data_IF_083583118450
#
_entry.id   IF_083583118450
#
_cell.length_a   1.000
_cell.length_b   1.000
_cell.length_c   1.000
_cell.angle_alpha   90.00
_cell.angle_beta   90.00
_cell.angle_gamma   90.00
#
_symmetry.space_group_name_H-M   'P 1'
#
loop_
_entity.id
_entity.type
_entity.pdbx_description
1 polymer ?
#
# COMPACT_ATOMS: atom_id res chain seq x y z
N UNK A 1 19.78 16.47 3.61
CA UNK A 1 18.74 15.10 4.19
C UNK A 1 18.45 14.06 3.24
N UNK A 2 19.06 13.19 3.04
CA UNK A 2 18.43 11.83 2.11
C UNK A 2 16.85 12.15 1.78
N UNK A 3 16.46 12.34 0.78
CA UNK A 3 14.87 12.06 0.65
C UNK A 3 14.43 10.67 0.64
N UNK A 4 13.73 10.84 1.45
CA UNK A 4 12.69 9.35 1.75
C UNK A 4 12.39 8.76 0.88
N UNK A 5 12.21 7.16 0.59
CA UNK A 5 11.99 5.86 -0.28
C UNK A 5 10.70 6.22 -0.77
N UNK A 6 9.73 5.39 -1.54
CA UNK A 6 8.47 5.34 -1.57
C UNK A 6 8.51 3.68 -1.82
N UNK A 7 7.62 3.13 -1.49
CA UNK A 7 7.57 1.65 -1.10
C UNK A 7 6.02 1.26 -1.64
N UNK A 8 5.90 0.12 -2.76
CA UNK A 8 4.99 -0.61 -2.77
C UNK A 8 4.78 -2.01 -2.63
N UNK A 9 4.02 -2.78 -1.50
CA UNK A 9 4.62 -3.88 -1.24
C UNK A 9 2.95 -4.56 -1.58
N UNK A 10 2.81 -6.22 -1.01
CA UNK A 10 2.23 -6.83 -1.20
C UNK A 10 2.02 -7.74 0.14
N UNK A 11 0.86 -7.44 0.77
CA UNK A 11 0.92 -7.70 2.06
C UNK A 11 0.40 -8.90 2.56
N UNK A 12 -0.08 -9.72 1.37
CA UNK A 12 -0.23 -10.87 1.28
C UNK A 12 -1.84 -11.53 1.92
N UNK A 13 -2.08 -12.65 2.11
CA UNK A 13 -3.57 -13.18 2.77
C UNK A 13 -3.25 -13.17 4.00
N UNK A 14 -4.42 -11.99 4.48
CA UNK A 14 -4.83 -12.00 6.14
C UNK A 14 -3.31 -12.21 7.07
N UNK A 15 -3.39 -13.20 8.08
CA UNK A 15 -2.41 -13.11 9.06
C UNK A 15 -1.01 -14.06 8.36
N UNK A 16 -1.47 -14.95 7.00
CA UNK A 16 -0.53 -15.87 6.40
C UNK A 16 0.92 -15.37 6.61
N UNK A 17 1.40 -14.32 6.04
CA UNK A 17 3.14 -13.93 6.08
C UNK A 17 3.80 -14.10 7.55
N UNK A 18 2.62 -13.70 9.04
CA UNK A 18 3.55 -13.94 9.80
C UNK A 18 3.00 -15.55 10.51
N UNK A 19 2.23 -16.34 9.78
CA UNK A 19 2.35 -17.55 10.16
C UNK A 19 3.57 -18.55 9.76
N UNK A 20 4.66 -17.97 9.01
CA UNK A 20 5.41 -18.50 7.90
C UNK A 20 4.47 -19.78 7.02
N UNK A 21 3.18 -18.84 6.45
CA UNK A 21 2.43 -20.08 4.87
C UNK A 21 3.81 -19.95 4.01
N UNK A 22 3.80 -21.22 3.22
CA UNK A 22 5.20 -21.68 2.39
C UNK A 22 4.70 -20.82 1.48
N UNK A 23 3.40 -20.28 0.81
CA UNK A 23 3.27 -19.99 -0.63
C UNK A 23 3.37 -18.07 0.14
N UNK A 24 4.02 -17.73 0.89
CA UNK A 24 4.39 -16.06 1.30
C UNK A 24 5.91 -16.33 1.49
N UNK A 25 6.67 -17.18 1.17
CA UNK A 25 7.69 -17.18 1.72
C UNK A 25 8.86 -16.00 0.93
N UNK A 26 8.85 -15.50 -0.35
CA UNK A 26 9.23 -14.84 -1.37
C UNK A 26 9.05 -13.17 -0.47
N UNK A 27 8.02 -13.36 -0.23
CA UNK A 27 7.19 -12.08 0.71
C UNK A 27 8.26 -11.87 1.84
N UNK A 28 8.01 -12.50 2.59
CA UNK A 28 8.32 -13.13 3.72
C UNK A 28 9.67 -12.10 3.64
N UNK A 29 10.79 -13.25 2.62
CA UNK A 29 12.31 -12.66 2.80
C UNK A 29 12.50 -11.58 2.34
N UNK A 30 11.78 -11.08 1.23
CA UNK A 30 11.86 -9.69 0.56
C UNK A 30 11.61 -8.60 2.32
N UNK A 31 10.84 -8.91 2.20
CA UNK A 31 10.10 -8.20 3.94
C UNK A 31 10.97 -7.74 5.21
N UNK A 32 11.34 -9.39 5.32
CA UNK A 32 12.37 -8.96 6.62
C UNK A 32 14.28 -8.59 5.91
N UNK A 33 14.59 -9.24 4.76
CA UNK A 33 16.11 -8.53 4.21
C UNK A 33 15.77 -7.36 3.36
N UNK A 34 14.95 -7.34 2.49
CA UNK A 34 15.35 -6.26 1.44
C UNK A 34 14.82 -4.76 1.68
N UNK A 35 13.65 -4.58 2.14
CA UNK A 35 12.95 -3.49 2.68
C UNK A 35 13.55 -2.64 3.89
N UNK A 36 13.94 -3.65 5.41
CA UNK A 36 14.63 -2.89 6.21
C UNK A 36 15.97 -1.96 5.55
N UNK A 37 16.72 -2.64 4.65
CA UNK A 37 17.38 -1.65 3.96
C UNK A 37 17.90 -1.02 3.28
N UNK A 38 16.01 -0.39 2.11
CA UNK A 38 15.55 0.42 1.63
C UNK A 38 15.02 1.41 2.71
N UNK A 39 14.66 1.33 3.49
CA UNK A 39 14.54 2.50 4.68
C UNK A 39 15.53 2.51 5.32
N UNK A 40 16.54 1.73 5.45
CA UNK A 40 17.64 2.25 6.29
C UNK A 40 17.51 2.24 7.76
N UNK A 41 17.00 1.05 8.02
CA UNK A 41 16.15 0.83 9.42
C UNK A 41 17.41 0.51 10.43
N UNK A 42 17.95 1.00 11.51
CA UNK A 42 19.04 0.53 11.99
C UNK A 42 20.32 1.61 12.02
N UNK A 43 19.94 2.46 10.98
CA UNK A 43 21.00 3.34 10.31
C UNK A 43 20.53 5.15 10.70
N UNK A 44 20.99 6.27 10.40
CA UNK A 44 20.98 7.57 10.83
C UNK A 44 20.10 7.94 9.36
N UNK A 45 19.82 6.95 8.17
CA UNK A 45 19.06 7.15 6.82
C UNK A 45 17.34 6.75 7.17
N UNK A 46 17.24 5.90 8.61
CA UNK A 46 16.24 5.75 8.59
C UNK A 46 14.93 6.91 8.76
N UNK A 47 13.80 6.72 8.34
CA UNK A 47 12.44 7.51 7.84
C UNK A 47 11.93 8.16 9.29
N UNK A 48 11.62 9.49 9.36
CA UNK A 48 11.35 9.71 10.86
C UNK A 48 9.90 9.10 10.84
N UNK A 49 9.24 8.76 10.40
CA UNK A 49 7.77 8.35 10.06
C UNK A 49 7.46 7.82 8.71
N UNK A 50 5.93 7.12 8.58
CA UNK A 50 5.94 6.14 7.30
C UNK A 50 4.54 6.62 6.90
N UNK A 51 4.35 7.66 6.23
CA UNK A 51 2.72 7.50 5.72
C UNK A 51 2.25 5.98 4.58
N UNK A 52 1.75 5.06 5.25
CA UNK A 52 1.14 3.98 5.09
C UNK A 52 -0.21 4.27 4.43
N UNK A 53 -0.20 3.95 3.30
CA UNK A 53 -1.44 3.94 2.47
C UNK A 53 -1.96 2.26 2.38
N UNK A 54 -3.41 2.04 2.81
CA UNK A 54 -3.85 1.07 2.63
C UNK A 54 -4.93 0.32 2.31
N UNK A 55 -4.82 -0.73 1.58
CA UNK A 55 -6.08 -1.38 0.58
C UNK A 55 -7.21 -1.48 1.91
N UNK A 56 -7.15 -1.81 3.24
CA UNK A 56 -8.18 -2.56 3.96
C UNK A 56 -8.67 -1.07 4.32
N UNK A 57 -8.90 0.38 3.80
CA UNK A 57 -9.20 0.93 4.30
C UNK A 57 -9.84 2.22 3.36
N UNK A 58 -11.04 2.44 2.79
CA UNK A 58 -11.39 3.02 1.74
C UNK A 58 -12.62 4.33 2.00
N UNK A 59 -12.23 5.64 2.19
CA UNK A 59 -12.99 6.77 1.86
C UNK A 59 -13.32 7.77 1.12
N UNK A 60 -14.05 8.60 1.25
CA UNK A 60 -14.72 9.52 -0.10
C UNK A 60 -13.40 10.61 0.16
N UNK A 61 -12.63 11.20 0.89
CA UNK A 61 -11.67 12.26 1.14
C UNK A 61 -10.10 11.41 1.36
N UNK A 62 -9.61 12.05 1.70
CA UNK A 62 -8.25 11.41 1.95
C UNK A 62 -8.14 11.44 3.69
N UNK A 63 -8.15 10.42 3.93
CA UNK A 63 -8.63 10.25 5.59
C UNK A 63 -7.13 9.72 6.05
N UNK A 64 -7.06 10.36 7.33
CA UNK A 64 -5.39 9.83 8.33
C UNK A 64 -5.91 9.56 9.28
N UNK A 65 -4.96 8.60 10.02
CA UNK A 65 -5.00 8.37 11.28
C UNK A 65 -4.29 9.14 12.20
N UNK A 66 -4.60 9.01 12.74
CA UNK A 66 -4.15 11.09 14.09
C UNK A 66 -4.01 10.31 15.42
N UNK A 67 -4.78 9.29 15.85
CA UNK A 67 -3.99 8.59 17.18
C UNK A 67 -2.71 8.40 17.48
N UNK A 68 -2.14 8.65 18.73
CA UNK A 68 -0.68 8.65 19.12
C UNK A 68 -0.12 6.94 19.70
N UNK A 69 -1.25 6.37 19.85
CA UNK A 69 -1.06 4.87 20.25
C UNK A 69 -2.43 3.54 19.76
N UNK A 70 -2.44 3.74 18.14
CA UNK A 70 -3.39 2.92 17.72
C UNK A 70 -3.34 1.69 18.09
N UNK A 71 -4.66 1.03 18.26
CA UNK A 71 -4.93 -0.49 18.42
C UNK A 71 -5.04 -1.25 17.09
N UNK A 72 -4.17 -2.69 17.33
CA UNK A 72 -4.53 -3.81 15.77
C UNK A 72 -6.01 -3.63 15.44
N UNK A 73 -6.72 -3.61 14.09
CA UNK A 73 -7.46 -3.88 14.10
C UNK A 73 -7.92 -4.87 13.12
N UNK A 74 -7.80 -6.44 14.38
CA UNK A 74 -7.39 -7.60 13.06
C UNK A 74 -9.32 -7.34 12.11
N UNK A 75 -9.19 -7.40 11.19
CA UNK A 75 -9.68 -7.23 9.44
C UNK A 75 -10.04 -8.20 8.40
N UNK A 76 -9.34 -9.88 9.45
CA UNK A 76 -9.66 -10.81 8.87
C UNK A 76 -9.91 -11.89 9.76
N UNK A 77 -11.23 -12.97 9.09
CA UNK A 77 -11.41 -13.68 9.89
C UNK A 77 -11.36 -15.46 9.54
N UNK A 78 -11.82 -16.31 10.41
CA UNK A 78 -11.41 -17.85 10.28
C UNK A 78 -9.76 -18.30 10.13
N UNK A 79 -8.69 -17.94 11.07
CA UNK A 79 -7.60 -18.04 10.87
C UNK A 79 -7.54 -18.27 12.05
N UNK A 80 -6.12 -19.70 12.84
CA UNK A 80 -6.08 -20.07 14.16
C UNK A 80 -6.16 -19.23 15.25
N UNK A 81 -6.60 -19.43 16.73
CA UNK A 81 -6.45 -18.41 17.71
C UNK A 81 -5.07 -17.56 17.68
N UNK A 82 -4.05 -18.06 17.32
CA UNK A 82 -2.84 -17.37 17.50
C UNK A 82 -2.35 -16.50 16.86
N UNK A 83 -3.39 -16.31 15.50
CA UNK A 83 -2.99 -14.97 14.43
C UNK A 83 -3.45 -13.77 15.81
N UNK A 84 -4.68 -13.72 16.17
CA UNK A 84 -5.38 -12.58 16.82
C UNK A 84 -4.63 -12.75 17.97
N UNK A 85 -3.50 -13.09 18.48
CA UNK A 85 -2.42 -13.10 19.53
C UNK A 85 -1.28 -11.87 19.35
N UNK A 86 -1.63 -11.59 18.15
CA UNK A 86 -0.37 -11.13 17.35
C UNK A 86 -0.11 -9.43 17.60
N UNK A 87 0.84 -9.28 18.37
CA UNK A 87 1.00 -7.47 18.74
C UNK A 87 2.26 -7.25 18.25
N UNK A 88 1.58 -5.56 17.56
CA UNK A 88 1.97 -4.18 16.69
C UNK A 88 1.90 -3.42 17.25
N UNK A 89 2.96 -3.08 18.75
CA UNK A 89 2.99 -1.33 18.64
C UNK A 89 3.50 -0.22 18.15
N UNK A 90 3.44 -0.27 17.07
CA UNK A 90 4.22 0.98 16.12
C UNK A 90 3.10 2.43 16.59
N UNK A 91 3.68 3.10 16.93
CA UNK A 91 3.29 4.80 17.52
C UNK A 91 2.71 5.17 16.31
N UNK A 92 1.56 5.76 16.29
CA UNK A 92 1.47 6.68 15.90
C UNK A 92 1.95 8.55 15.99
N UNK A 93 1.72 9.19 14.74
CA UNK A 93 2.01 10.79 15.42
C UNK A 93 0.98 12.09 14.75
N UNK A 94 0.13 12.21 15.77
CA UNK A 94 -0.69 13.45 15.74
C UNK A 94 0.31 14.74 15.07
N UNK A 95 1.47 14.41 15.37
CA UNK A 95 2.37 16.01 14.64
C UNK A 95 2.10 15.53 13.21
N UNK A 96 3.00 14.38 12.84
CA UNK A 96 2.69 14.17 11.33
C UNK A 96 2.06 14.12 11.06
N UNK A 97 0.13 13.56 10.76
CA UNK A 97 -0.51 13.22 10.71
C UNK A 97 -1.52 14.91 10.49
N UNK A 98 -1.31 15.55 11.17
CA UNK A 98 -1.12 16.98 10.76
C UNK A 98 -0.73 17.87 9.80
N UNK A 99 1.04 17.65 9.88
CA UNK A 99 1.49 17.82 8.55
C UNK A 99 1.11 17.04 7.47
N UNK A 100 0.72 15.66 7.68
CA UNK A 100 -0.12 14.80 6.26
C UNK A 100 -1.14 16.11 5.65
N UNK A 101 -2.04 16.01 6.68
CA UNK A 101 -3.34 16.82 6.25
C UNK A 101 -2.95 18.13 5.44
N UNK A 102 -2.35 19.15 6.26
CA UNK A 102 -1.65 20.37 5.81
C UNK A 102 -0.76 20.61 4.39
N UNK A 103 -0.07 19.29 4.07
CA UNK A 103 0.10 19.35 2.59
C UNK A 103 -0.83 18.76 1.71
N UNK A 104 -1.77 18.37 2.36
CA UNK A 104 -3.14 17.24 1.02
C UNK A 104 -3.73 18.85 0.89
N UNK A 105 -4.21 19.26 2.00
CA UNK A 105 -5.12 21.38 2.09
C UNK A 105 -4.35 22.09 0.88
N UNK A 106 -2.50 22.00 1.34
CA UNK A 106 -2.29 23.07 0.31
C UNK A 106 -2.81 22.68 -1.22
N UNK A 107 -2.77 21.59 -1.50
CA UNK A 107 -2.58 20.93 -2.78
C UNK A 107 -3.89 20.56 -3.19
N UNK A 108 -5.28 21.29 -2.31
CA UNK A 108 -6.41 21.45 -2.75
C UNK A 108 -7.72 20.45 -2.67
N UNK A 109 -6.81 19.24 -1.63
CA UNK A 109 -7.80 17.96 -1.01
C UNK A 109 -8.29 18.82 0.28
N UNK A 110 -9.32 17.89 0.83
CA UNK A 110 -10.22 18.32 2.16
C UNK A 110 -9.95 17.03 2.71
N UNK A 111 -8.80 16.86 3.36
CA UNK A 111 -7.99 15.57 4.27
C UNK A 111 -8.88 15.55 5.67
N UNK A 112 -9.29 14.65 6.08
CA UNK A 112 -9.84 14.17 7.54
C UNK A 112 -9.04 13.40 8.52
N UNK A 113 -8.96 13.79 9.48
CA UNK A 113 -8.62 12.96 10.64
C UNK A 113 -9.00 12.04 11.31
N UNK A 114 -8.61 11.03 11.40
CA UNK A 114 -9.25 9.72 12.66
C UNK A 114 -8.46 9.31 13.77
N UNK A 115 -8.66 9.59 14.95
CA UNK A 115 -7.95 9.27 16.29
C UNK A 115 -8.67 8.14 16.68
N UNK A 116 -9.22 7.32 15.69
CA UNK A 116 -9.69 5.71 16.32
C UNK A 116 -8.98 4.94 15.63
N UNK A 117 -8.82 5.33 14.07
CA UNK A 117 -8.43 4.37 13.32
C UNK A 117 -7.25 3.10 13.99
N UNK A 118 -7.66 1.98 14.22
CA UNK A 118 -6.84 0.78 14.59
C UNK A 118 -5.83 0.62 13.14
N UNK A 119 -4.95 0.02 13.24
CA UNK A 119 -3.92 -0.35 12.23
C UNK A 119 -4.58 -1.94 11.65
N UNK A 120 -5.19 -2.00 10.61
CA UNK A 120 -5.39 -3.18 10.32
C UNK A 120 -4.30 -4.44 8.98
N UNK A 121 -4.85 -5.16 8.90
CA UNK A 121 -3.67 -6.26 8.77
C UNK A 121 -2.77 -5.72 7.53
N UNK A 122 -3.37 -4.96 6.62
CA UNK A 122 -2.25 -4.10 5.50
C UNK A 122 -1.57 -3.28 5.84
N UNK A 123 -1.31 -3.05 7.51
CA UNK A 123 -0.35 -1.91 8.16
C UNK A 123 0.77 -2.96 8.70
N UNK A 124 -0.33 -3.69 10.19
CA UNK A 124 0.68 -4.51 10.95
C UNK A 124 1.66 -5.56 10.78
N UNK A 125 0.32 -6.64 8.88
CA UNK A 125 1.58 -7.66 8.76
C UNK A 125 2.59 -7.36 8.45
N UNK A 126 2.73 -6.07 7.12
CA UNK A 126 4.08 -5.59 6.34
C UNK A 126 4.61 -5.65 7.50
N UNK A 127 4.57 -4.52 8.12
CA UNK A 127 5.29 -3.82 9.34
C UNK A 127 6.24 -4.35 10.25
N UNK A 128 5.34 -5.54 10.86
CA UNK A 128 5.63 -6.95 12.09
C UNK A 128 7.13 -7.16 11.16
N UNK A 129 6.82 -7.62 10.03
CA UNK A 129 7.81 -8.18 9.05
C UNK A 129 9.13 -7.09 9.32
N UNK A 130 8.68 -5.79 8.31
CA UNK A 130 9.56 -4.94 7.78
C UNK A 130 10.62 -4.16 9.01
N UNK A 131 9.58 -3.66 10.03
CA UNK A 131 10.27 -3.23 11.19
C UNK A 131 9.81 -3.62 12.52
N UNK A 132 10.07 -4.88 12.66
CA UNK A 132 9.61 -5.78 14.41
C UNK A 132 9.83 -4.92 15.28
N UNK A 133 11.19 -3.95 15.40
CA UNK A 133 11.03 -3.17 17.23
C UNK A 133 9.88 -2.13 17.09
N UNK A 134 8.88 -1.94 15.95
CA UNK A 134 7.93 -0.86 16.09
C UNK A 134 8.50 0.33 16.56
N UNK A 135 9.77 0.60 16.33
CA UNK A 135 10.00 1.78 16.88
C UNK A 135 9.91 3.37 15.68
N UNK A 136 9.64 2.86 14.48
CA UNK A 136 8.99 3.88 13.15
C UNK A 136 7.52 4.49 13.45
N UNK A 137 7.47 5.69 13.58
CA UNK A 137 5.57 5.91 13.87
C UNK A 137 5.41 5.51 12.78
N UNK A 138 4.11 5.62 12.44
CA UNK A 138 2.71 5.28 11.47
C UNK A 138 1.72 5.97 11.35
N UNK A 139 1.85 6.95 9.87
CA UNK A 139 0.22 7.85 10.10
C UNK A 139 -0.31 6.78 8.65
N UNK A 140 -1.53 5.98 8.70
CA UNK A 140 -1.96 5.62 7.92
C UNK A 140 -3.05 6.35 7.38
N UNK A 141 -3.27 6.03 6.11
CA UNK A 141 -3.96 6.59 4.73
C UNK A 141 -5.08 6.09 4.49
N UNK A 142 -6.33 6.50 4.00
CA UNK A 142 -7.29 5.74 2.93
C UNK A 142 -7.10 5.62 1.95
N UNK A 143 -7.19 4.46 1.33
CA UNK A 143 -7.51 5.08 -0.45
C UNK A 143 -8.83 5.16 -0.73
N UNK A 144 -8.59 6.47 -1.62
CA UNK A 144 -9.94 6.87 -2.07
C UNK A 144 -11.12 6.00 -2.78
N UNK A 145 -12.37 6.45 -2.46
CA UNK A 145 -13.50 4.76 -2.67
C UNK A 145 -13.82 5.49 -3.92
N UNK A 146 -13.65 6.24 -4.83
CA UNK A 146 -13.62 6.77 -5.94
C UNK A 146 -12.90 5.32 -7.05
N UNK A 147 -11.94 4.91 -6.63
CA UNK A 147 -11.06 4.08 -7.33
C UNK A 147 -10.52 4.78 -8.29
N UNK A 148 -10.29 5.94 -8.62
CA UNK A 148 -10.10 6.58 -9.73
C UNK A 148 -8.41 6.86 -9.48
N UNK A 149 -7.61 6.28 -10.68
CA UNK A 149 -6.15 6.57 -11.07
C UNK A 149 -5.66 7.62 -10.85
N UNK A 150 -6.37 8.44 -12.27
CA UNK A 150 -6.44 10.06 -12.32
C UNK A 150 -6.00 10.68 -10.27
N UNK A 151 -7.12 10.60 -9.34
CA UNK A 151 -7.47 11.24 -8.03
C UNK A 151 -6.66 10.61 -7.03
N UNK A 152 -5.75 9.06 -7.54
CA UNK A 152 -5.03 8.58 -6.94
C UNK A 152 -3.14 9.26 -7.05
N UNK A 153 -3.16 9.18 -8.00
CA UNK A 153 -2.15 9.86 -9.21
C UNK A 153 -1.92 11.35 -8.64
N UNK A 154 -2.88 12.30 -8.23
CA UNK A 154 -2.87 13.24 -7.94
C UNK A 154 -2.81 13.26 -6.21
N UNK A 155 -3.31 12.37 -5.48
CA UNK A 155 -2.91 12.18 -3.98
C UNK A 155 -1.96 12.08 -3.79
N UNK A 156 -1.09 11.37 -4.77
CA UNK A 156 0.60 10.57 -4.60
C UNK A 156 1.29 11.97 -5.03
N UNK A 157 1.12 12.45 -6.15
CA UNK A 157 1.81 13.90 -6.18
C UNK A 157 1.55 14.88 -4.32
N UNK A 158 0.64 15.22 -3.90
CA UNK A 158 0.52 15.73 -2.96
C UNK A 158 1.36 15.71 -1.56
N UNK A 159 1.54 13.60 -1.81
CA UNK A 159 2.15 13.39 -0.53
C UNK A 159 4.07 13.29 -0.94
N UNK A 160 3.94 13.89 -2.50
CA UNK A 160 5.85 13.47 -2.58
C UNK A 160 6.86 14.96 -1.94
N UNK A 161 6.19 16.10 -1.55
CA UNK A 161 7.03 16.42 -0.60
C UNK A 161 7.44 16.27 0.53
N UNK A 162 6.58 15.52 1.16
CA UNK A 162 6.99 14.73 2.60
C UNK A 162 7.92 13.93 2.72
N UNK A 163 8.65 13.81 1.79
CA UNK A 163 9.59 12.60 1.15
C UNK A 163 11.03 13.63 1.59
N UNK A 164 10.94 14.77 1.02
CA UNK A 164 11.71 15.84 1.25
C UNK A 164 12.07 16.56 3.15
N UNK A 165 10.85 15.66 3.77
CA UNK A 165 11.06 16.03 5.10
C UNK A 165 11.33 14.90 5.97
N UNK A 166 11.61 13.56 5.08
CA UNK A 166 12.62 12.28 5.74
C UNK A 166 11.00 11.41 6.21
N UNK A 167 9.89 11.56 5.50
CA UNK A 167 8.99 10.60 5.70
C UNK A 167 8.89 9.69 3.93
N UNK A 168 8.48 8.42 4.87
CA UNK A 168 9.21 7.40 3.55
C UNK A 168 7.09 7.60 3.34
N UNK A 169 6.81 6.87 2.15
CA UNK A 169 5.90 6.46 1.55
C UNK A 169 5.26 4.95 0.69
N UNK A 170 4.57 4.44 2.18
CA UNK A 170 4.24 2.77 2.31
C UNK A 170 3.06 2.44 1.53
N UNK A 171 2.76 2.25 0.14
CA UNK A 171 1.92 1.19 -0.13
C UNK A 171 1.94 0.02 -0.06
N UNK A 172 0.39 -0.57 0.95
CA UNK A 172 -0.15 -1.74 1.19
C UNK A 172 -0.92 -2.39 0.43
N UNK A 173 -1.11 -3.93 -0.63
CA UNK A 173 -2.20 -4.20 -1.30
C UNK A 173 -1.87 -5.35 -1.38
N UNK A 174 -2.27 -5.93 -3.06
CA UNK A 174 -1.88 -7.03 -3.57
C UNK A 174 -1.92 -6.08 -5.12
N UNK A 175 -0.61 -5.42 -5.44
CA UNK A 175 -0.06 -4.37 -6.38
C UNK A 175 -0.47 -5.30 -8.26
N UNK A 176 -0.79 -6.72 -8.52
CA UNK A 176 -1.22 -7.80 -9.92
C UNK A 176 -2.40 -8.05 -9.70
N UNK A 177 -2.85 -8.59 -8.73
CA UNK A 177 -4.41 -9.16 -9.03
C UNK A 177 -4.69 -9.17 -7.32
N UNK A 178 -6.48 -9.03 -7.41
CA UNK A 178 -7.17 -8.65 -6.14
C UNK A 178 -8.44 -9.51 -6.38
N UNK A 179 -8.79 -10.71 -6.51
CA UNK A 179 -10.42 -10.68 -6.49
C UNK A 179 -10.21 -12.79 -5.62
N UNK A 180 -10.52 -12.17 -4.74
CA UNK A 180 -10.90 -13.13 -3.63
C UNK A 180 -11.97 -14.58 -4.18
N UNK A 181 -13.06 -14.00 -4.96
CA UNK A 181 -13.46 -15.41 -5.41
C UNK A 181 -12.53 -16.48 -6.44
N UNK A 182 -11.93 -15.84 -7.76
CA UNK A 182 -11.04 -15.91 -7.96
C UNK A 182 -10.04 -17.31 -7.63
N UNK A 183 -9.24 -16.09 -6.33
CA UNK A 183 -8.21 -16.76 -5.23
C UNK A 183 -8.41 -18.23 -5.09
N UNK A 184 -9.91 -18.57 -4.37
CA UNK A 184 -11.00 -19.28 -4.09
C UNK A 184 -11.23 -20.36 -4.27
N UNK A 185 -11.26 -19.92 -5.67
CA UNK A 185 -12.02 -21.04 -7.00
C UNK A 185 -10.57 -22.22 -7.12
N UNK A 186 -9.47 -21.81 -6.97
CA UNK A 186 -8.21 -22.63 -7.54
C UNK A 186 -7.73 -22.07 -8.85
N UNK A 187 -8.46 -21.15 -9.48
CA UNK A 187 -8.00 -20.64 -10.86
C UNK A 187 -6.79 -20.11 -10.69
N UNK A 188 -6.28 -19.02 -10.05
CA UNK A 188 -4.94 -18.94 -10.05
C UNK A 188 -4.10 -19.35 -10.00
N UNK A 189 -4.20 -20.97 -9.79
CA UNK A 189 -3.47 -22.05 -9.41
C UNK A 189 -2.66 -22.59 -10.70
N UNK A 190 -3.78 -22.05 -11.69
CA UNK A 190 -3.67 -22.75 -13.12
C UNK A 190 -2.40 -22.21 -13.79
N UNK A 191 -1.67 -22.95 -14.40
CA UNK A 191 -0.43 -22.78 -15.13
C UNK A 191 -0.26 -20.64 -16.32
N UNK A 192 -1.91 -21.19 -16.96
CA UNK A 192 -2.03 -20.02 -17.83
C UNK A 192 -2.11 -18.67 -16.82
N UNK A 193 -2.60 -18.51 -15.68
CA UNK A 193 -3.03 -17.73 -15.09
C UNK A 193 -1.71 -17.16 -14.50
N UNK A 194 -1.35 -18.22 -13.98
CA UNK A 194 0.36 -17.64 -13.02
C UNK A 194 1.47 -17.03 -14.28
N UNK A 195 1.64 -17.56 -15.84
CA UNK A 195 1.98 -16.90 -16.55
C UNK A 195 1.51 -15.54 -17.24
N UNK A 196 0.25 -15.52 -17.23
CA UNK A 196 0.04 -14.01 -17.52
C UNK A 196 0.09 -13.00 -16.62
N UNK A 197 0.01 -13.63 -14.94
CA UNK A 197 -0.04 -12.83 -13.94
C UNK A 197 1.86 -12.31 -13.42
N UNK A 198 2.09 -13.58 -13.96
CA UNK A 198 4.20 -12.75 -14.07
C UNK A 198 3.93 -12.19 -15.11
N UNK A 199 3.52 -12.16 -16.63
CA UNK A 199 3.62 -10.72 -17.69
C UNK A 199 2.91 -9.56 -17.07
N UNK A 200 2.08 -9.44 -16.52
CA UNK A 200 1.31 -8.23 -15.47
C UNK A 200 2.44 -7.52 -14.85
N UNK A 201 3.11 -8.30 -13.81
CA UNK A 201 3.67 -7.89 -12.80
C UNK A 201 5.37 -7.55 -13.77
N UNK A 202 5.65 -7.99 -14.81
CA UNK A 202 7.17 -7.53 -15.39
C UNK A 202 6.91 -6.35 -16.20
N UNK A 203 5.41 -5.79 -16.69
CA UNK A 203 4.96 -4.70 -17.53
C UNK A 203 4.47 -3.62 -16.25
N UNK A 204 4.42 -3.47 -15.05
CA UNK A 204 4.06 -2.38 -14.37
C UNK A 204 5.34 -1.49 -13.66
N UNK A 205 6.88 -2.14 -14.14
CA UNK A 205 8.29 -1.66 -13.32
C UNK A 205 8.21 -0.50 -14.35
N UNK A 206 7.93 -0.96 -16.22
CA UNK A 206 8.54 -0.24 -17.17
C UNK A 206 7.43 1.45 -17.20
N UNK A 207 6.65 1.72 -16.52
CA UNK A 207 5.77 2.71 -16.19
C UNK A 207 7.22 3.59 -15.14
N UNK A 208 8.86 3.47 -15.86
CA UNK A 208 9.66 4.01 -14.82
C UNK A 208 10.30 5.79 -15.36
N UNK A 209 9.62 6.06 -16.19
CA UNK A 209 9.99 7.52 -16.64
C UNK A 209 8.57 8.06 -16.97
N UNK A 210 7.62 8.79 -16.41
CA UNK A 210 7.21 10.10 -16.90
C UNK A 210 7.79 11.21 -16.55
N UNK A 211 8.10 11.81 -17.81
CA UNK A 211 9.31 12.97 -18.00
C UNK A 211 8.55 13.83 -17.28
N UNK A 212 8.39 14.42 -15.96
CA UNK A 212 7.79 15.93 -15.18
C UNK A 212 8.04 17.31 -15.82
N UNK A 213 8.43 17.44 -17.67
CA UNK A 213 9.04 18.60 -17.88
C UNK A 213 8.32 18.96 -18.84
N UNK A 214 7.13 18.71 -19.38
CA UNK A 214 5.82 19.79 -20.18
C UNK A 214 4.34 19.54 -18.97
N UNK A 215 4.04 20.48 -18.91
CA UNK A 215 2.31 21.14 -18.89
C UNK A 215 1.42 21.19 -20.03
N UNK A 216 1.59 19.43 -20.08
CA UNK A 216 0.63 19.25 -21.49
C UNK A 216 -0.19 18.31 -20.70
N UNK A 217 -1.83 18.87 -20.63
CA UNK A 217 -3.22 18.17 -21.03
C UNK A 217 -2.99 16.53 -20.96
N UNK A 218 -2.71 15.39 -20.31
CA UNK A 218 -2.39 14.30 -20.44
C UNK A 218 -4.17 13.81 -20.26
N UNK A 219 -5.24 14.55 -21.47
CA UNK A 219 -5.93 13.40 -22.02
C UNK A 219 -5.03 12.51 -22.73
N UNK A 220 -4.72 11.35 -21.70
CA UNK A 220 -4.73 9.94 -21.92
C UNK A 220 -5.53 8.96 -21.27
N UNK A 221 -6.95 8.36 -21.77
CA UNK A 221 -7.44 7.76 -21.07
C UNK A 221 -6.70 6.43 -20.92
N UNK A 222 -7.18 5.97 -19.91
CA UNK A 222 -6.99 4.07 -19.59
C UNK A 222 -7.23 3.52 -20.39
N UNK A 223 -8.04 3.54 -21.51
CA UNK A 223 -8.28 3.10 -23.25
C UNK A 223 -7.25 3.10 -24.13
N UNK A 224 -6.39 4.37 -23.48
CA UNK A 224 -5.32 4.47 -24.85
C UNK A 224 -4.34 3.14 -24.69
N UNK A 225 -4.00 2.37 -23.29
CA UNK A 225 -3.82 1.32 -23.21
C UNK A 225 -3.62 0.32 -24.41
N UNK A 226 -3.21 -0.59 -24.96
CA UNK A 226 -3.47 -1.93 -26.04
C UNK A 226 -3.85 -2.59 -24.70
N UNK A 227 -5.09 -3.17 -24.97
CA UNK A 227 -5.39 -3.90 -24.04
C UNK A 227 -5.35 -5.67 -25.71
N UNK A 228 -4.35 -6.48 -25.12
CA UNK A 228 -4.29 -6.78 -26.28
C UNK A 228 -5.78 -8.07 -25.67
N UNK A 229 -7.14 -7.32 -26.69
CA UNK A 229 -7.84 -8.63 -26.93
C UNK A 229 -7.26 -9.83 -28.48
N UNK A 230 -7.02 -10.64 -27.44
CA UNK A 230 -6.79 -11.97 -28.59
C UNK A 230 -8.09 -13.40 -28.08
N UNK A 231 -8.71 -13.46 -28.71
CA UNK A 231 -10.00 -14.16 -28.65
C UNK A 231 -11.44 -14.06 -28.24
N UNK A 232 -12.71 -13.25 -29.36
CA UNK A 232 -13.71 -12.70 -28.83
C UNK A 232 -14.14 -14.12 -28.20
N UNK A 233 -14.57 -13.74 -26.64
CA UNK A 233 -16.03 -14.33 -26.75
C UNK A 233 -15.63 -14.00 -25.14
N UNK A 234 -16.42 -13.28 -24.29
CA UNK A 234 -17.03 -12.84 -22.99
C UNK A 234 -17.61 -11.35 -22.93
N UNK A 235 -19.23 -11.27 -22.92
CA UNK A 235 -19.72 -10.09 -22.91
C UNK A 235 -20.00 -10.43 -20.86
N UNK A 236 -19.49 -9.88 -20.14
CA UNK A 236 -19.87 -9.33 -18.70
C UNK A 236 -19.25 -8.12 -17.97
N UNK A 237 -20.22 -7.26 -17.97
CA UNK A 237 -20.01 -6.48 -16.77
C UNK A 237 -20.20 -7.50 -16.09
N UNK A 238 -19.76 -6.68 -15.08
CA UNK A 238 -19.16 -7.10 -13.32
C UNK A 238 -19.33 -5.30 -12.74
N UNK A 239 -20.09 -5.19 -11.98
CA UNK A 239 -20.09 -4.01 -11.11
C UNK A 239 -18.80 -4.08 -10.13
#
# INVERSE_FOLDING_TARGET
MARAPVISVCHGGGPMPLLNDPGHKDLIQSMTTKLPKVLGLGTDAAPKAIVLVTAHWSERVPTISSGKTPKLLYDYGGFPPESYQIKYDAPGSPEIAKLVADTLRGAGFQPELNEERGWDHGVFVPMKLINPAANIPIIQLAVLASMSAPSHFALGRALAPLRDQNIAILGSGMPSFHNLRLMFSGEISKPAFLARNKEWMVMCPEIRRVSYTTPQMLHTKFSDYPIAEKDGKAKGTVA
#
